data_IF_926741369811
#
_entry.id   IF_926741369811
#
_cell.length_a   1.000
_cell.length_b   1.000
_cell.length_c   1.000
_cell.angle_alpha   90.00
_cell.angle_beta   90.00
_cell.angle_gamma   90.00
#
_symmetry.space_group_name_H-M   'P 1'
#
loop_
_entity.id
_entity.type
_entity.pdbx_description
1 polymer ?
#
# COMPACT_ATOMS: atom_id res chain seq x y z
N UNK A 1 -14.90 74.63 42.36
CA UNK A 1 -15.54 74.41 40.82
C UNK A 1 -15.07 73.01 40.93
N UNK A 2 -16.00 72.30 39.87
CA UNK A 2 -15.29 70.80 39.25
C UNK A 2 -15.96 69.79 40.34
N UNK A 3 -16.93 69.02 39.58
CA UNK A 3 -18.14 67.98 40.08
C UNK A 3 -17.01 66.55 40.22
N UNK A 4 -17.76 65.29 40.80
CA UNK A 4 -17.06 64.20 41.05
C UNK A 4 -17.48 63.45 39.05
N UNK A 5 -16.69 62.46 39.44
CA UNK A 5 -16.67 61.52 38.05
C UNK A 5 -17.85 60.67 37.87
N UNK A 6 -18.42 61.13 36.42
CA UNK A 6 -19.56 59.67 36.35
C UNK A 6 -18.79 58.86 35.94
N UNK A 7 -19.42 57.83 36.41
CA UNK A 7 -18.89 56.51 36.14
C UNK A 7 -19.65 55.63 34.96
N UNK A 8 -19.30 55.94 33.95
CA UNK A 8 -20.33 55.25 32.42
C UNK A 8 -20.50 53.61 32.94
N UNK A 9 -21.52 53.59 32.82
CA UNK A 9 -22.10 51.94 32.76
C UNK A 9 -21.54 51.98 31.71
N UNK A 10 -21.25 50.30 31.05
CA UNK A 10 -21.07 49.98 29.83
C UNK A 10 -22.33 49.13 29.64
N UNK A 11 -22.99 49.19 28.84
CA UNK A 11 -23.90 48.85 27.96
C UNK A 11 -23.86 46.99 27.97
N UNK A 12 -24.58 46.22 28.30
CA UNK A 12 -24.46 44.83 28.43
C UNK A 12 -24.92 44.55 26.82
N UNK A 13 -24.51 43.75 26.29
CA UNK A 13 -24.66 43.98 24.28
C UNK A 13 -25.32 42.45 24.98
N UNK A 14 -26.94 42.02 24.80
CA UNK A 14 -27.24 41.08 25.21
C UNK A 14 -27.64 40.49 23.32
N UNK A 15 -26.76 39.52 22.99
CA UNK A 15 -26.97 39.04 21.48
C UNK A 15 -28.37 38.94 21.23
N UNK A 16 -29.00 38.91 20.29
CA UNK A 16 -30.11 38.61 19.79
C UNK A 16 -30.41 37.24 19.73
N UNK A 17 -31.42 36.67 21.05
CA UNK A 17 -31.78 35.37 20.86
C UNK A 17 -31.55 34.60 19.71
N UNK A 18 -32.22 34.88 18.65
CA UNK A 18 -32.30 34.66 17.10
C UNK A 18 -30.78 34.25 16.37
N UNK A 19 -29.68 34.80 16.93
CA UNK A 19 -28.08 33.68 16.13
C UNK A 19 -28.05 32.97 16.82
N UNK A 20 -28.38 32.73 18.03
CA UNK A 20 -28.20 31.22 18.69
C UNK A 20 -29.12 30.46 18.01
N UNK A 21 -30.11 30.63 17.41
CA UNK A 21 -31.11 29.77 17.00
C UNK A 21 -30.95 29.75 15.51
N UNK A 22 -30.06 29.95 14.81
CA UNK A 22 -29.70 30.32 13.52
C UNK A 22 -28.24 28.99 13.08
N UNK A 23 -27.80 29.37 14.47
CA UNK A 23 -26.52 28.37 14.77
C UNK A 23 -27.10 26.63 14.91
N UNK A 24 -28.43 26.84 15.31
CA UNK A 24 -28.93 25.45 15.36
C UNK A 24 -29.58 24.55 14.11
N UNK A 25 -29.86 25.48 13.16
CA UNK A 25 -30.36 25.38 12.33
C UNK A 25 -29.69 24.92 10.91
N UNK A 26 -28.41 24.17 10.93
CA UNK A 26 -27.28 23.66 10.05
C UNK A 26 -28.71 22.44 9.71
N UNK A 27 -28.85 22.88 8.46
CA UNK A 27 -29.79 21.89 7.29
C UNK A 27 -28.94 20.36 7.38
N UNK A 28 -30.07 19.66 8.02
CA UNK A 28 -29.72 17.62 8.49
C UNK A 28 -28.71 17.69 6.94
N UNK A 29 -27.17 17.59 6.66
CA UNK A 29 -26.81 17.29 5.44
C UNK A 29 -27.31 15.66 5.51
N UNK A 30 -27.71 15.45 4.03
CA UNK A 30 -28.83 14.26 4.29
C UNK A 30 -28.13 13.31 4.05
N UNK A 31 -26.68 12.84 3.32
CA UNK A 31 -25.83 11.71 3.81
C UNK A 31 -25.16 12.10 4.94
N UNK A 32 -24.80 11.04 6.02
CA UNK A 32 -23.83 11.15 6.90
C UNK A 32 -22.76 10.41 5.94
N UNK A 33 -21.82 10.77 6.34
CA UNK A 33 -20.45 10.65 5.67
C UNK A 33 -19.84 9.31 5.83
N UNK A 34 -19.87 8.60 7.08
CA UNK A 34 -19.77 7.26 7.60
C UNK A 34 -20.61 6.18 6.14
N UNK A 35 -21.62 6.50 5.54
CA UNK A 35 -22.68 6.29 4.87
C UNK A 35 -21.71 6.15 3.07
N UNK A 36 -21.32 6.67 2.62
CA UNK A 36 -20.45 7.25 1.78
C UNK A 36 -19.08 6.26 2.04
N UNK A 37 -18.53 6.44 2.96
CA UNK A 37 -17.13 5.48 2.96
C UNK A 37 -17.84 4.17 3.04
N UNK A 38 -18.71 3.50 3.54
CA UNK A 38 -19.35 2.50 3.74
C UNK A 38 -19.52 1.67 2.41
N UNK A 39 -20.20 2.94 1.76
CA UNK A 39 -20.63 2.43 0.66
C UNK A 39 -19.60 1.94 -0.66
N UNK A 40 -18.78 3.12 -1.26
CA UNK A 40 -17.49 2.83 -1.48
C UNK A 40 -16.55 1.65 -0.80
N UNK A 41 -16.54 1.49 0.69
CA UNK A 41 -15.64 0.06 0.91
C UNK A 41 -16.46 -1.26 0.64
N UNK A 42 -17.80 -1.34 0.55
CA UNK A 42 -18.77 -2.00 0.32
C UNK A 42 -18.54 -2.58 -1.32
N UNK A 43 -18.07 -1.67 -2.18
CA UNK A 43 -17.92 -2.18 -3.64
C UNK A 43 -16.66 -2.25 -3.88
N UNK A 44 -15.75 -1.46 -3.20
CA UNK A 44 -14.32 -2.20 -3.19
C UNK A 44 -14.06 -3.51 -2.80
N UNK A 45 -14.57 -3.93 -1.73
CA UNK A 45 -14.42 -5.38 -1.14
C UNK A 45 -15.65 -6.65 -2.25
N UNK A 46 -16.43 -6.03 -2.74
CA UNK A 46 -17.52 -6.86 -3.33
C UNK A 46 -16.54 -7.16 -5.00
N UNK A 47 -15.89 -5.71 -4.99
CA UNK A 47 -14.72 -6.16 -6.52
C UNK A 47 -13.90 -7.10 -6.23
N UNK A 48 -12.91 -6.89 -5.01
CA UNK A 48 -12.22 -7.54 -4.61
C UNK A 48 -12.28 -9.12 -4.74
N UNK A 49 -13.44 -9.55 -3.85
CA UNK A 49 -14.04 -10.94 -3.37
C UNK A 49 -14.65 -11.70 -4.89
N UNK A 50 -14.79 -10.16 -5.82
CA UNK A 50 -15.40 -11.03 -7.16
C UNK A 50 -13.77 -11.60 -8.06
N UNK A 51 -13.13 -10.70 -7.95
CA UNK A 51 -11.64 -11.03 -8.56
C UNK A 51 -10.90 -11.58 -7.93
N UNK A 52 -11.06 -12.66 -6.46
CA UNK A 52 -9.95 -13.77 -5.60
C UNK A 52 -11.19 -14.63 -6.02
N UNK A 53 -12.32 -15.30 -6.57
CA UNK A 53 -13.09 -16.28 -6.82
C UNK A 53 -13.10 -16.12 -7.94
N UNK A 54 -12.70 -15.32 -9.22
CA UNK A 54 -12.69 -15.58 -10.90
C UNK A 54 -11.09 -16.24 -10.61
N UNK A 55 -10.00 -16.02 -9.62
CA UNK A 55 -8.62 -16.40 -10.20
C UNK A 55 -8.56 -17.53 -9.01
N UNK A 56 -9.19 -17.83 -7.88
CA UNK A 56 -8.98 -19.09 -7.07
C UNK A 56 -9.85 -20.13 -8.21
N UNK A 57 -11.10 -19.90 -9.00
CA UNK A 57 -11.65 -20.58 -9.16
C UNK A 57 -11.33 -20.89 -11.36
N UNK A 58 -10.18 -20.21 -11.64
CA UNK A 58 -10.37 -20.01 -12.90
C UNK A 58 -8.14 -20.47 -13.50
N UNK A 59 -7.86 -20.35 -14.32
CA UNK A 59 -6.63 -21.09 -14.74
C UNK A 59 -5.17 -20.38 -14.46
N UNK A 60 -5.29 -19.38 -14.05
CA UNK A 60 -4.14 -17.95 -13.11
C UNK A 60 -4.05 -18.78 -11.67
N UNK A 61 -4.74 -19.31 -11.48
CA UNK A 61 -4.26 -20.13 -9.89
C UNK A 61 -3.72 -20.63 -10.19
N UNK A 62 -2.36 -20.58 -10.42
CA UNK A 62 -1.36 -21.59 -10.96
C UNK A 62 0.20 -21.29 -10.05
N UNK A 63 0.81 -22.01 -10.14
CA UNK A 63 1.97 -21.81 -9.40
C UNK A 63 2.95 -21.08 -10.19
N UNK A 64 4.01 -19.90 -10.08
CA UNK A 64 4.58 -19.48 -11.45
C UNK A 64 6.21 -19.72 -10.62
N UNK A 65 6.67 -20.69 -11.62
CA UNK A 65 8.24 -21.25 -11.24
C UNK A 65 9.07 -20.18 -10.97
N UNK A 66 10.27 -21.09 -10.03
CA UNK A 66 11.55 -20.28 -9.44
C UNK A 66 12.36 -20.16 -11.11
N UNK A 67 12.36 -21.14 -11.64
CA UNK A 67 13.22 -21.39 -13.04
C UNK A 67 14.65 -22.01 -12.84
N UNK A 68 15.25 -21.95 -13.64
CA UNK A 68 16.27 -22.97 -13.20
C UNK A 68 17.62 -22.67 -12.51
N UNK A 69 17.46 -20.85 -12.06
CA UNK A 69 18.77 -20.17 -11.15
C UNK A 69 17.83 -20.86 -9.68
N UNK A 70 19.02 -21.41 -9.16
CA UNK A 70 18.68 -21.88 -7.28
C UNK A 70 18.97 -20.66 -6.14
N UNK A 71 18.25 -20.33 -5.66
CA UNK A 71 18.45 -19.11 -4.17
C UNK A 71 19.47 -19.71 -3.80
N UNK A 72 20.70 -18.99 -2.87
CA UNK A 72 21.29 -18.93 -2.27
C UNK A 72 20.82 -19.61 -0.69
N UNK A 73 21.08 -20.85 -0.48
CA UNK A 73 20.95 -21.50 1.11
C UNK A 73 20.96 -20.69 2.22
N UNK A 74 21.47 -19.17 1.90
CA UNK A 74 21.04 -18.17 3.15
C UNK A 74 19.72 -17.54 2.93
N UNK A 75 19.62 -17.46 1.54
CA UNK A 75 18.44 -16.37 1.00
C UNK A 75 17.03 -17.65 1.72
N UNK A 76 17.23 -18.64 0.91
CA UNK A 76 15.96 -19.54 1.42
C UNK A 76 15.69 -20.02 2.70
N UNK A 77 16.82 -20.16 4.30
CA UNK A 77 16.92 -20.10 5.07
C UNK A 77 16.07 -19.04 6.11
N UNK A 78 16.60 -17.46 5.22
CA UNK A 78 16.09 -16.29 5.71
C UNK A 78 14.48 -16.48 5.36
N UNK A 79 14.32 -16.62 4.40
CA UNK A 79 12.52 -16.51 3.80
C UNK A 79 12.12 -17.47 4.11
N UNK A 80 12.29 -18.91 4.90
CA UNK A 80 11.56 -19.68 5.65
C UNK A 80 11.38 -18.94 6.84
N UNK A 81 12.36 -18.93 7.41
CA UNK A 81 12.42 -17.87 9.04
C UNK A 81 11.74 -17.15 8.97
N UNK A 82 11.51 -16.05 7.94
CA UNK A 82 10.52 -14.84 7.97
C UNK A 82 8.77 -14.94 7.65
N UNK A 83 8.61 -16.39 6.67
CA UNK A 83 7.61 -16.84 6.36
C UNK A 83 6.70 -17.85 7.70
N UNK A 84 7.84 -18.19 8.23
CA UNK A 84 7.21 -19.15 9.60
C UNK A 84 7.10 -18.07 10.87
N UNK A 85 7.69 -16.89 10.84
CA UNK A 85 7.60 -15.73 11.81
C UNK A 85 5.95 -14.98 11.08
N UNK A 86 6.04 -14.40 9.84
CA UNK A 86 4.71 -14.34 9.46
C UNK A 86 3.19 -14.72 9.68
N UNK A 87 3.55 -16.03 9.80
CA UNK A 87 2.45 -17.25 9.38
C UNK A 87 1.63 -17.09 11.01
N UNK A 88 3.01 -17.21 12.08
CA UNK A 88 2.63 -17.63 13.55
C UNK A 88 2.35 -16.04 13.95
N UNK A 89 2.80 -14.77 13.24
CA UNK A 89 2.40 -13.63 14.31
C UNK A 89 1.28 -13.23 13.65
N UNK A 90 0.03 -13.91 12.25
CA UNK A 90 -0.95 -13.69 12.43
C UNK A 90 -1.67 -14.13 13.46
N UNK A 91 -1.99 -15.30 13.89
CA UNK A 91 -3.05 -15.70 15.12
C UNK A 91 -2.64 -14.89 16.05
N UNK A 92 -1.45 -14.65 16.74
CA UNK A 92 -1.59 -14.05 17.44
C UNK A 92 -2.01 -12.57 17.50
N UNK A 93 -1.74 -11.75 16.61
CA UNK A 93 -2.34 -10.55 16.18
C UNK A 93 -4.09 -10.65 16.21
N UNK A 94 -4.51 -11.74 15.56
CA UNK A 94 -5.79 -11.94 15.35
C UNK A 94 -6.47 -12.40 17.53
N UNK A 95 -5.53 -13.34 17.74
CA UNK A 95 -6.02 -13.26 19.12
C UNK A 95 -5.54 -11.68 20.42
N UNK A 96 -4.86 -11.30 19.94
CA UNK A 96 -4.28 -9.61 20.66
C UNK A 96 -5.46 -8.85 20.39
N UNK A 97 -5.64 -8.67 19.13
CA UNK A 97 -6.42 -7.70 18.60
C UNK A 97 -7.64 -8.02 18.50
N UNK A 98 -8.69 -9.20 18.04
CA UNK A 98 -9.91 -9.70 17.94
C UNK A 98 -10.24 -10.42 18.94
N UNK A 99 -10.15 -11.09 19.23
CA UNK A 99 -10.19 -12.36 20.47
C UNK A 99 -10.34 -11.58 21.69
N UNK A 100 -9.17 -11.21 21.97
CA UNK A 100 -9.25 -10.28 23.76
C UNK A 100 -9.81 -9.52 23.90
N UNK A 101 -9.82 -8.75 23.15
CA UNK A 101 -10.81 -7.38 23.29
C UNK A 101 -12.35 -8.06 22.90
N UNK A 102 -13.13 -8.93 22.13
CA UNK A 102 -13.73 -9.26 21.77
C UNK A 102 -14.46 -9.95 23.63
N UNK A 103 -13.62 -10.95 23.70
CA UNK A 103 -13.60 -11.20 25.17
C UNK A 103 -13.94 -10.50 26.40
N UNK A 104 -13.27 -9.57 26.34
CA UNK A 104 -12.99 -8.74 28.09
C UNK A 104 -13.85 -7.92 27.84
N UNK A 105 -14.47 -6.67 26.28
CA UNK A 105 -15.30 -5.57 26.20
C UNK A 105 -16.47 -5.70 25.46
N UNK A 106 -16.46 -7.08 24.67
CA UNK A 106 -17.55 -7.02 23.71
C UNK A 106 -17.93 -6.46 22.74
N UNK A 107 -16.66 -5.46 22.32
CA UNK A 107 -16.50 -4.69 20.91
C UNK A 107 -15.20 -4.92 20.20
N UNK A 108 -15.32 -4.77 19.22
CA UNK A 108 -14.13 -4.72 17.94
C UNK A 108 -13.37 -3.34 18.03
N UNK A 109 -12.55 -3.59 18.49
CA UNK A 109 -11.24 -2.01 18.70
C UNK A 109 -11.12 -1.37 17.08
N UNK A 110 -10.47 -0.38 17.22
CA UNK A 110 -9.78 0.18 16.14
C UNK A 110 -9.20 -0.52 15.13
N UNK A 111 -8.06 -0.95 16.34
CA UNK A 111 -6.98 -2.03 15.92
C UNK A 111 -7.19 -3.75 15.17
N UNK A 112 -8.29 -4.45 15.80
CA UNK A 112 -8.86 -5.18 15.33
C UNK A 112 -9.17 -5.15 13.94
N UNK A 113 -10.39 -3.94 13.76
CA UNK A 113 -10.77 -3.73 11.86
C UNK A 113 -9.65 -2.58 11.58
N UNK A 114 -8.51 -2.47 11.34
CA UNK A 114 -7.29 -1.86 11.08
C UNK A 114 -6.14 -3.53 10.65
N UNK A 115 -6.31 -4.51 11.49
CA UNK A 115 -5.66 -5.68 11.43
C UNK A 115 -6.40 -6.28 9.75
N UNK A 116 -8.10 -6.45 10.31
CA UNK A 116 -8.53 -7.28 8.92
C UNK A 116 -8.58 -6.10 7.84
N UNK A 117 -9.08 -4.87 8.22
CA UNK A 117 -8.84 -3.71 6.47
C UNK A 117 -7.19 -3.47 6.00
N UNK A 118 -6.25 -3.88 6.64
CA UNK A 118 -5.20 -4.12 5.86
C UNK A 118 -4.49 -4.89 5.42
N UNK A 119 -5.20 -6.31 5.81
CA UNK A 119 -5.50 -7.70 5.68
C UNK A 119 -5.48 -8.30 4.29
N UNK A 120 -6.87 -6.74 3.71
CA UNK A 120 -7.69 -6.69 2.64
C UNK A 120 -6.82 -6.22 1.62
N UNK A 121 -6.39 -5.03 2.57
CA UNK A 121 -5.75 -4.10 1.20
C UNK A 121 -4.25 -4.33 0.24
N UNK A 122 -4.22 -5.95 1.12
CA UNK A 122 -3.25 -6.74 0.15
C UNK A 122 -3.17 -6.75 -1.14
N UNK A 123 -4.56 -7.36 -1.56
CA UNK A 123 -5.47 -6.70 -2.90
C UNK A 123 -4.61 -5.53 -4.29
N UNK A 124 -4.41 -4.50 -3.18
CA UNK A 124 -3.82 -3.34 -4.29
C UNK A 124 -2.07 -3.90 -4.35
N UNK A 125 -1.59 -4.42 -3.64
CA UNK A 125 -0.41 -4.87 -4.07
C UNK A 125 0.13 -4.82 -5.37
N UNK A 126 -0.14 -5.71 -5.99
CA UNK A 126 0.03 -6.10 -7.62
C UNK A 126 0.24 -5.09 -8.01
N UNK A 127 -0.84 -4.53 -7.93
CA UNK A 127 -1.58 -3.01 -8.75
C UNK A 127 -0.54 -2.09 -9.13
N UNK A 128 0.89 -2.32 -8.33
CA UNK A 128 1.97 -1.38 -8.46
C UNK A 128 2.71 -1.89 -9.96
N UNK A 129 2.19 -2.82 -10.64
CA UNK A 129 2.85 -3.74 -11.60
C UNK A 129 1.79 -3.32 -12.69
N UNK A 130 0.61 -2.26 -12.60
CA UNK A 130 -0.43 -2.37 -14.21
C UNK A 130 -0.05 -1.75 -15.53
N UNK A 131 0.83 -1.16 -15.44
CA UNK A 131 1.37 -0.69 -16.68
C UNK A 131 2.25 -1.20 -17.09
N UNK A 132 3.60 -1.65 -16.29
CA UNK A 132 4.42 -2.24 -16.58
C UNK A 132 5.45 -3.19 -15.26
N UNK A 133 6.30 -3.98 -15.39
CA UNK A 133 6.61 -4.37 -14.17
C UNK A 133 7.85 -3.75 -13.69
N UNK A 134 7.13 -3.20 -12.36
CA UNK A 134 7.85 -1.69 -11.66
C UNK A 134 8.53 -2.76 -10.35
N UNK A 135 7.86 -4.17 -9.87
CA UNK A 135 8.38 -4.98 -8.54
C UNK A 135 8.15 -6.24 -8.82
N UNK A 136 9.20 -7.00 -8.53
CA UNK A 136 8.93 -8.88 -8.31
C UNK A 136 9.11 -9.32 -7.24
N UNK A 137 8.43 -9.99 -6.85
CA UNK A 137 8.27 -11.07 -5.33
C UNK A 137 9.80 -12.28 -6.25
N UNK A 138 10.51 -13.13 -5.19
CA UNK A 138 10.88 -14.47 -5.31
C UNK A 138 9.83 -15.67 -5.33
N UNK A 139 10.08 -16.04 -6.84
CA UNK A 139 8.95 -16.88 -6.93
C UNK A 139 9.49 -18.52 -5.93
N UNK A 140 10.78 -18.14 -5.66
CA UNK A 140 10.65 -19.55 -5.39
C UNK A 140 9.91 -19.90 -3.46
N UNK A 141 9.09 -18.97 -3.18
CA UNK A 141 8.31 -18.31 -2.11
C UNK A 141 7.07 -18.81 -2.81
N UNK A 142 6.46 -19.92 -1.26
CA UNK A 142 5.01 -20.48 -1.98
C UNK A 142 3.97 -19.26 -2.56
N UNK A 143 3.66 -19.49 -4.08
CA UNK A 143 2.89 -18.59 -4.46
C UNK A 143 1.37 -19.28 -5.87
N UNK A 144 0.67 -19.13 -6.08
CA UNK A 144 -0.16 -19.22 -6.81
C UNK A 144 -0.47 -18.11 -7.93
N UNK A 145 0.63 -17.51 -8.47
CA UNK A 145 0.54 -16.34 -9.44
C UNK A 145 -0.47 -15.47 -8.66
N UNK A 146 -0.86 -14.62 -9.74
CA UNK A 146 -1.77 -13.33 -8.93
C UNK A 146 -3.50 -13.29 -9.67
N UNK A 147 -4.36 -12.79 -9.17
CA UNK A 147 -5.38 -12.28 -9.51
C UNK A 147 -5.09 -10.86 -10.75
N UNK A 148 -4.38 -10.70 -11.10
CA UNK A 148 -3.78 -9.19 -11.81
C UNK A 148 -4.86 -9.65 -13.32
N UNK A 149 -4.39 -10.87 -13.85
CA UNK A 149 -5.41 -10.29 -15.29
C UNK A 149 -6.96 -10.44 -15.06
N UNK A 150 -7.67 -10.72 -14.18
CA UNK A 150 -8.88 -10.39 -14.11
C UNK A 150 -9.29 -8.62 -13.53
N UNK A 151 -8.17 -7.90 -13.17
CA UNK A 151 -8.33 -6.51 -13.29
C UNK A 151 -8.43 -5.64 -14.30
N UNK A 152 -9.83 -5.29 -14.65
CA UNK A 152 -9.89 -4.19 -15.49
C UNK A 152 -8.97 -3.11 -16.03
N UNK A 153 -8.50 -3.44 -17.46
CA UNK A 153 -7.64 -2.48 -18.26
C UNK A 153 -6.20 -3.33 -17.87
N UNK A 154 -5.89 -4.19 -16.87
CA UNK A 154 -4.23 -4.98 -16.72
C UNK A 154 -4.04 -4.57 -18.08
N UNK A 155 -2.65 -4.20 -18.61
CA UNK A 155 -1.78 -4.03 -19.26
C UNK A 155 -0.58 -5.32 -19.19
N UNK A 156 0.19 -5.24 -18.31
CA UNK A 156 1.71 -5.62 -17.70
C UNK A 156 1.55 -7.52 -18.22
N UNK A 157 2.31 -8.11 -18.93
CA UNK A 157 2.26 -9.48 -19.15
C UNK A 157 1.62 -10.50 -17.96
N UNK A 158 0.63 -10.70 -18.64
CA UNK A 158 -0.12 -12.15 -17.39
C UNK A 158 -0.45 -13.22 -18.00
N UNK A 159 0.42 -14.44 -18.16
CA UNK A 159 -0.37 -16.13 -18.70
C UNK A 159 -0.28 -16.97 -17.37
N UNK A 160 -0.67 -18.14 -17.10
CA UNK A 160 -0.91 -18.81 -16.26
C UNK A 160 0.54 -19.59 -16.41
N UNK A 161 1.29 -19.34 -15.08
CA UNK A 161 2.33 -19.74 -14.32
C UNK A 161 3.54 -18.82 -14.75
N UNK A 162 3.38 -17.45 -15.71
CA UNK A 162 4.09 -16.43 -16.24
C UNK A 162 3.54 -14.88 -15.99
N UNK A 163 3.06 -14.53 -14.74
CA UNK A 163 2.78 -13.52 -14.25
C UNK A 163 3.49 -12.83 -13.22
N UNK A 164 2.88 -11.62 -12.63
CA UNK A 164 3.17 -11.15 -11.39
C UNK A 164 2.85 -12.47 -10.24
N UNK A 165 3.46 -13.03 -9.47
CA UNK A 165 3.71 -13.70 -8.88
C UNK A 165 3.62 -13.19 -7.35
N UNK A 166 2.19 -13.48 -6.49
CA UNK A 166 2.30 -13.04 -4.88
C UNK A 166 2.46 -14.19 -4.65
N UNK A 167 3.50 -13.57 -3.29
CA UNK A 167 3.84 -14.34 -1.76
C UNK A 167 2.79 -14.67 -0.86
N UNK A 168 1.70 -15.77 -1.29
CA UNK A 168 0.63 -15.29 -0.38
C UNK A 168 0.18 -15.40 1.26
N UNK A 169 1.44 -16.60 1.64
CA UNK A 169 1.82 -17.13 3.03
C UNK A 169 2.89 -15.77 3.47
N UNK A 170 3.41 -15.12 2.43
CA UNK A 170 4.42 -13.66 3.03
C UNK A 170 3.20 -12.51 3.47
N UNK A 171 2.58 -12.15 2.28
CA UNK A 171 2.22 -10.62 1.89
C UNK A 171 0.86 -10.71 2.41
N UNK A 172 -0.34 -11.76 2.80
CA UNK A 172 -1.24 -11.64 3.07
C UNK A 172 -1.49 -11.66 4.79
N UNK A 173 -0.50 -12.63 5.60
CA UNK A 173 -0.66 -11.92 6.56
C UNK A 173 0.17 -10.63 7.17
N UNK A 174 1.52 -10.43 6.77
CA UNK A 174 2.58 -9.64 6.28
C UNK A 174 1.76 -8.09 6.69
N UNK A 175 0.70 -7.94 5.42
CA UNK A 175 0.09 -6.63 5.34
C UNK A 175 -0.75 -6.95 6.32
N UNK A 176 -1.69 -7.51 6.94
CA UNK A 176 -2.64 -8.13 7.80
C UNK A 176 -2.55 -7.15 9.11
N UNK A 177 -1.11 -7.89 9.56
CA UNK A 177 -0.96 -7.33 11.28
C UNK A 177 0.58 -6.62 11.04
N UNK A 178 1.36 -6.73 9.91
CA UNK A 178 2.65 -6.53 10.27
C UNK A 178 2.27 -4.75 9.77
N UNK A 179 1.67 -4.75 9.31
CA UNK A 179 1.38 -3.14 8.33
C UNK A 179 0.82 -2.47 10.02
N UNK A 180 -0.21 -2.69 10.58
CA UNK A 180 -0.66 -2.37 12.10
C UNK A 180 0.52 -2.25 12.58
N UNK A 181 1.44 -3.18 13.22
CA UNK A 181 2.55 -2.85 14.11
C UNK A 181 3.13 -1.88 13.48
N UNK A 182 3.40 -1.31 12.17
CA UNK A 182 3.83 -0.28 12.25
C UNK A 182 3.35 1.11 12.18
N UNK A 183 1.87 0.60 11.78
CA UNK A 183 1.16 1.86 12.34
C UNK A 183 1.18 2.16 13.67
N UNK A 184 1.08 1.14 14.99
CA UNK A 184 0.79 1.49 16.22
C UNK A 184 2.16 2.15 16.36
N UNK A 185 3.54 1.16 15.93
CA UNK A 185 4.82 2.46 16.04
C UNK A 185 4.41 3.76 15.52
N UNK A 186 4.47 3.87 14.55
CA UNK A 186 4.39 5.33 14.46
C UNK A 186 3.16 6.24 14.80
N UNK A 187 1.82 5.56 15.52
CA UNK A 187 1.05 6.67 16.76
C UNK A 187 2.53 6.86 17.71
N UNK A 188 3.44 5.58 18.13
CA UNK A 188 3.99 5.83 19.14
C UNK A 188 5.12 7.43 18.96
N UNK A 189 5.54 7.05 18.01
CA UNK A 189 6.47 8.25 17.47
C UNK A 189 5.86 9.49 17.59
N UNK A 190 4.65 9.62 17.04
CA UNK A 190 4.16 10.74 16.76
C UNK A 190 3.44 11.79 18.36
N UNK A 191 3.20 10.64 19.62
CA UNK A 191 2.89 10.60 21.17
C UNK A 191 4.20 11.19 21.37
N UNK A 192 5.61 10.50 21.10
CA UNK A 192 7.13 10.63 21.76
C UNK A 192 7.34 12.38 21.46
N UNK A 193 7.26 11.91 20.06
CA UNK A 193 7.43 13.64 19.23
C UNK A 193 6.56 14.96 20.18
N UNK A 194 5.20 14.83 20.16
CA UNK A 194 4.18 15.71 20.85
C UNK A 194 4.60 15.79 22.09
N UNK A 195 5.24 14.72 23.07
CA UNK A 195 5.83 14.86 24.39
C UNK A 195 7.33 15.88 24.40
N UNK A 196 8.05 15.67 23.69
CA UNK A 196 9.18 16.28 23.62
C UNK A 196 8.50 17.78 22.70
N UNK A 197 7.93 18.43 21.78
CA UNK A 197 7.39 19.03 21.14
C UNK A 197 6.03 19.38 21.31
N UNK A 198 5.62 20.19 22.78
CA UNK A 198 4.02 20.42 22.75
C UNK A 198 3.16 21.31 22.37
N UNK A 199 4.00 22.14 21.55
CA UNK A 199 3.52 23.08 20.58
C UNK A 199 3.41 22.85 19.01
N UNK A 200 3.37 21.19 18.99
CA UNK A 200 3.60 20.70 17.42
C UNK A 200 2.41 20.86 16.62
N UNK A 201 2.19 21.51 15.77
CA UNK A 201 0.65 21.26 15.35
C UNK A 201 0.60 19.66 14.41
N UNK A 202 -0.71 19.45 13.98
CA UNK A 202 -0.62 18.48 13.49
C UNK A 202 0.04 18.00 12.03
N UNK A 203 0.23 18.83 11.44
CA UNK A 203 0.80 18.78 10.26
C UNK A 203 2.68 18.41 10.76
N UNK A 204 3.27 19.29 11.70
CA UNK A 204 4.39 19.06 12.22
C UNK A 204 4.74 17.34 12.38
N UNK A 205 3.51 16.67 12.98
CA UNK A 205 3.39 15.59 13.60
C UNK A 205 3.69 15.11 12.47
N UNK A 206 2.35 15.11 11.27
CA UNK A 206 2.65 13.93 10.25
C UNK A 206 3.64 14.31 9.41
N UNK A 207 4.83 15.39 9.29
CA UNK A 207 6.12 15.95 8.70
C UNK A 207 7.14 14.40 9.90
N UNK A 208 6.75 14.78 10.88
CA UNK A 208 7.90 14.01 11.58
C UNK A 208 7.40 12.48 11.40
N UNK A 209 6.33 11.93 10.97
CA UNK A 209 5.86 10.76 10.58
C UNK A 209 6.36 10.59 9.41
N UNK A 210 6.32 11.30 8.41
CA UNK A 210 7.29 11.01 7.20
C UNK A 210 8.56 10.77 7.15
N UNK A 211 9.05 11.80 7.38
CA UNK A 211 10.85 11.37 7.88
C UNK A 211 10.97 9.99 8.70
N UNK A 212 10.10 9.73 9.73
CA UNK A 212 10.59 8.59 10.25
C UNK A 212 9.86 7.05 9.23
N UNK A 213 9.17 7.01 8.97
CA UNK A 213 8.68 6.13 8.20
C UNK A 213 9.56 6.13 6.69
N UNK A 214 9.76 6.79 6.24
CA UNK A 214 10.87 6.73 4.94
C UNK A 214 12.14 6.55 5.50
N UNK A 215 12.48 6.61 6.92
CA UNK A 215 14.02 5.99 7.17
C UNK A 215 13.62 4.82 7.89
N UNK A 216 12.43 3.84 8.41
CA UNK A 216 12.18 3.14 9.13
C UNK A 216 12.11 2.34 7.73
N UNK A 217 11.28 2.66 6.62
CA UNK A 217 11.29 1.70 5.56
C UNK A 217 12.71 1.18 5.15
N UNK A 218 13.42 2.79 4.55
CA UNK A 218 15.02 2.17 4.24
C UNK A 218 15.53 1.16 5.09
N UNK A 219 15.49 1.49 6.51
CA UNK A 219 16.16 0.03 7.22
C UNK A 219 15.42 -1.12 6.77
N UNK A 220 14.25 -1.28 6.97
CA UNK A 220 13.81 -2.75 6.99
C UNK A 220 13.69 -3.06 5.43
N UNK A 221 13.29 -2.33 4.45
CA UNK A 221 13.02 -3.01 2.91
C UNK A 221 14.32 -2.88 2.56
N UNK A 222 15.06 -1.80 2.48
CA UNK A 222 16.30 -1.34 1.86
C UNK A 222 17.57 -2.34 2.46
N UNK A 223 17.84 -2.18 3.46
CA UNK A 223 18.61 -2.97 4.20
C UNK A 223 18.62 -4.43 4.60
N UNK A 224 17.07 -4.45 4.49
CA UNK A 224 17.15 -6.26 5.43
C UNK A 224 16.24 -7.04 3.95
N UNK A 225 15.24 -6.90 4.02
CA UNK A 225 13.98 -7.81 3.14
C UNK A 225 14.72 -7.90 1.42
N UNK A 226 14.97 -6.58 0.68
CA UNK A 226 15.79 -7.21 -0.23
C UNK A 226 16.75 -7.57 -0.43
N UNK A 227 18.10 -7.04 0.32
CA UNK A 227 19.27 -8.01 0.22
C UNK A 227 18.95 -9.58 0.66
N UNK A 228 17.83 -9.81 1.49
CA UNK A 228 17.47 -11.19 1.69
C UNK A 228 16.61 -11.72 0.90
N UNK A 229 16.77 -11.08 -0.10
CA UNK A 229 15.88 -11.86 -1.40
C UNK A 229 13.82 -11.78 -1.79
N UNK A 230 13.70 -11.07 -0.69
CA UNK A 230 12.17 -11.02 -0.29
C UNK A 230 11.47 -10.70 -1.76
N UNK A 231 12.01 -9.52 -2.30
CA UNK A 231 11.54 -8.56 -3.75
C UNK A 231 12.53 -7.74 -3.84
N UNK A 232 12.10 -7.39 -5.11
CA UNK A 232 13.14 -6.71 -5.78
C UNK A 232 12.52 -5.77 -6.51
N UNK A 233 13.27 -4.26 -7.04
CA UNK A 233 12.42 -3.10 -8.10
C UNK A 233 13.69 -3.61 -9.48
N UNK A 234 13.05 -4.18 -10.00
CA UNK A 234 13.50 -4.25 -11.27
C UNK A 234 13.49 -3.44 -12.37
N UNK A 235 12.49 -2.46 -12.57
CA UNK A 235 12.17 -1.19 -13.13
C UNK A 235 12.32 0.32 -12.32
N UNK A 236 13.41 -0.30 -11.34
CA UNK A 236 13.43 1.06 -10.69
C UNK A 236 14.32 1.94 -11.29
N UNK A 237 14.48 3.42 -11.20
CA UNK A 237 15.12 4.57 -11.99
C UNK A 237 16.24 4.55 -10.80
N UNK A 238 17.48 4.32 -11.66
CA UNK A 238 18.70 4.12 -11.10
C UNK A 238 19.28 4.96 -10.19
N UNK A 239 19.26 6.15 -10.88
CA UNK A 239 19.63 7.34 -10.70
C UNK A 239 19.22 8.02 -9.19
N UNK A 240 17.31 7.57 -9.03
CA UNK A 240 17.37 7.60 -7.63
C UNK A 240 17.10 6.10 -6.59
N UNK A 241 17.85 6.01 -6.94
CA UNK A 241 17.89 4.09 -6.09
C UNK A 241 19.49 4.25 -5.46
N UNK A 242 19.33 3.88 -4.38
CA UNK A 242 20.36 3.33 -3.49
C UNK A 242 20.93 1.55 -4.00
N UNK A 243 22.10 1.57 -4.47
CA UNK A 243 22.93 0.05 -4.87
C UNK A 243 22.20 0.01 -6.05
N UNK A 244 22.49 1.21 -6.78
CA UNK A 244 21.31 0.95 -8.70
C UNK A 244 22.57 0.24 -9.35
N UNK A 245 21.06 -0.86 -9.88
CA UNK A 245 22.07 -1.93 -11.06
C UNK A 245 22.08 -3.25 -10.22
N UNK A 246 21.61 -3.34 -8.77
CA UNK A 246 21.88 -4.69 -7.92
C UNK A 246 20.46 -5.39 -7.83
N UNK A 247 20.10 -6.72 -6.79
CA UNK A 247 19.10 -7.21 -7.50
C UNK A 247 18.14 -6.58 -5.44
N UNK A 248 19.15 -5.55 -5.05
CA UNK A 248 18.46 -4.98 -3.74
C UNK A 248 18.81 -3.51 -4.16
N UNK A 249 18.38 -3.27 -5.33
CA UNK A 249 18.01 -2.05 -5.28
C UNK A 249 17.18 -0.91 -4.59
N UNK A 250 17.06 -0.12 -4.05
CA UNK A 250 15.62 0.70 -3.33
C UNK A 250 16.13 2.05 -3.87
N UNK A 251 14.45 2.09 -4.35
CA UNK A 251 14.47 3.68 -4.90
C UNK A 251 14.03 4.24 -4.02
N UNK A 252 14.68 5.59 -3.88
CA UNK A 252 14.38 6.45 -2.38
C UNK A 252 12.58 6.95 -2.71
N UNK A 253 12.19 6.88 -3.86
CA UNK A 253 10.45 7.17 -3.41
C UNK A 253 9.41 6.29 -3.30
N UNK A 254 9.99 4.95 -3.48
CA UNK A 254 9.43 3.77 -3.03
C UNK A 254 9.47 4.57 -1.11
N UNK A 255 10.22 4.53 -0.46
CA UNK A 255 9.95 5.09 0.98
C UNK A 255 9.28 6.26 1.60
N UNK A 256 8.97 7.54 -0.15
CA UNK A 256 7.88 8.45 -0.02
C UNK A 256 6.42 7.59 0.03
N UNK A 257 6.18 7.25 -1.15
CA UNK A 257 5.07 6.48 -0.96
C UNK A 257 4.58 5.32 0.08
N UNK A 258 5.24 4.73 0.59
CA UNK A 258 5.30 4.00 1.36
C UNK A 258 5.06 4.75 2.74
N UNK A 259 5.93 5.85 3.17
CA UNK A 259 5.51 6.66 3.75
C UNK A 259 4.22 7.39 3.80
N UNK A 260 3.87 7.95 2.75
CA UNK A 260 2.69 8.13 2.63
C UNK A 260 1.31 7.68 2.99
N UNK A 261 0.89 5.96 2.78
CA UNK A 261 0.51 5.33 3.57
C UNK A 261 0.63 5.41 4.91
N UNK A 262 1.30 4.95 4.78
CA UNK A 262 1.79 4.90 6.79
C UNK A 262 1.14 5.95 7.30
N UNK A 263 1.71 7.52 6.96
CA UNK A 263 1.35 8.66 7.20
C UNK A 263 -0.37 8.37 7.20
N UNK A 264 -1.21 8.04 6.01
CA UNK A 264 -2.43 8.18 6.18
C UNK A 264 -3.38 6.70 6.91
N UNK A 265 -2.50 5.97 7.66
CA UNK A 265 -2.71 4.81 8.40
C UNK A 265 -3.15 5.70 9.97
N UNK A 266 -1.54 5.96 10.14
CA UNK A 266 -1.19 6.36 11.35
C UNK A 266 -2.12 7.48 12.16
N UNK A 267 -2.16 8.59 10.63
CA UNK A 267 -3.05 9.95 10.76
C UNK A 267 -4.78 9.11 11.32
N UNK A 268 -5.28 8.31 10.46
CA UNK A 268 -6.40 7.70 11.01
C UNK A 268 -6.40 6.89 12.39
N UNK A 269 -5.44 6.47 12.78
CA UNK A 269 -5.58 6.11 14.11
C UNK A 269 -5.47 6.89 15.28
N UNK A 270 -4.42 7.84 15.23
CA UNK A 270 -3.75 8.74 16.01
C UNK A 270 -5.50 10.00 15.87
N UNK A 271 -5.62 10.41 15.26
CA UNK A 271 -6.77 11.72 15.08
C UNK A 271 -7.82 11.22 15.52
N UNK A 272 -8.46 10.59 16.53
CA UNK A 272 -9.70 10.33 16.61
C UNK A 272 -10.61 11.15 17.68
N UNK A 273 -11.82 10.97 17.45
CA UNK A 273 -12.56 12.08 18.27
C UNK A 273 -12.01 11.60 20.31
N UNK A 274 -12.69 12.13 21.39
CA UNK A 274 -13.13 11.85 22.60
C UNK A 274 -13.63 10.23 22.99
N UNK A 275 -14.71 9.74 21.69
CA UNK A 275 -14.82 8.58 21.91
C UNK A 275 -14.17 7.45 21.06
N UNK A 276 -12.78 7.76 20.89
CA UNK A 276 -11.64 6.87 19.97
C UNK A 276 -12.59 6.88 18.60
N UNK A 277 -13.11 7.49 17.80
CA UNK A 277 -13.86 7.62 16.39
C UNK A 277 -12.61 8.29 15.35
N UNK A 278 -12.48 7.87 14.35
CA UNK A 278 -11.96 8.25 13.46
C UNK A 278 -13.04 9.20 12.52
N UNK A 279 -12.30 9.88 11.67
CA UNK A 279 -13.22 11.32 10.64
C UNK A 279 -14.17 10.60 9.54
N UNK A 280 -14.11 9.04 8.97
CA UNK A 280 -14.99 8.44 8.32
C UNK A 280 -16.07 7.71 9.11
N UNK A 281 -15.95 7.53 10.62
CA UNK A 281 -16.89 7.40 11.38
C UNK A 281 -17.90 8.55 11.72
N UNK A 282 -18.14 9.55 11.39
CA UNK A 282 -18.36 11.02 11.63
C UNK A 282 -20.04 10.50 11.51
N UNK A 283 -20.82 10.74 12.23
CA UNK A 283 -22.14 10.21 12.47
C UNK A 283 -22.73 9.38 12.55
N UNK A 284 -21.80 7.82 12.71
CA UNK A 284 -22.15 6.45 12.95
C UNK A 284 -23.70 6.79 14.19
N UNK A 285 -23.61 7.74 15.02
CA UNK A 285 -24.67 7.83 16.12
C UNK A 285 -26.06 7.98 15.29
N UNK A 286 -26.52 8.24 14.17
CA UNK A 286 -27.59 8.73 13.23
C UNK A 286 -27.67 6.99 12.71
N UNK A 287 -27.22 6.97 12.33
CA UNK A 287 -27.30 5.30 12.03
C UNK A 287 -27.99 4.50 12.76
N UNK A 288 -29.67 4.12 12.56
CA UNK A 288 -30.53 3.20 12.90
C UNK A 288 -30.13 1.78 12.87
N UNK A 289 -30.09 1.43 13.53
CA UNK A 289 -29.69 -0.26 13.35
C UNK A 289 -28.81 -1.13 14.83
N UNK A 290 -29.08 -2.49 14.81
CA UNK A 290 -28.59 -3.20 15.91
C UNK A 290 -26.65 -3.00 15.66
N UNK A 291 -26.49 -3.20 16.70
CA UNK A 291 -24.78 -3.39 16.75
C UNK A 291 -24.19 -3.78 15.76
N UNK A 292 -24.10 -5.15 14.99
CA UNK A 292 -24.05 -5.36 14.29
C UNK A 292 -23.48 -4.86 12.70
N UNK A 293 -24.69 -4.21 12.45
CA UNK A 293 -25.07 -3.43 11.44
C UNK A 293 -24.20 -1.63 11.84
N UNK A 294 -23.84 -1.75 12.65
CA UNK A 294 -23.26 -0.21 12.86
C UNK A 294 -21.21 -0.37 13.18
N UNK A 295 -21.00 -1.89 13.34
CA UNK A 295 -19.67 -2.65 13.56
C UNK A 295 -19.23 -2.69 11.83
N UNK A 296 -20.72 -3.42 10.71
CA UNK A 296 -20.01 -4.05 9.93
C UNK A 296 -19.74 -2.07 8.81
N UNK A 297 -21.09 -1.50 8.93
CA UNK A 297 -20.53 0.04 8.48
C UNK A 297 -19.39 0.42 8.75
N UNK A 298 -19.01 0.79 10.18
CA UNK A 298 -17.54 1.43 11.09
C UNK A 298 -16.66 0.37 10.31
N UNK A 299 -16.13 -0.54 9.98
CA UNK A 299 -15.56 -1.79 9.28
C UNK A 299 -15.48 -1.20 7.80
N UNK A 300 -16.37 -1.14 7.15
CA UNK A 300 -16.50 -1.06 5.72
C UNK A 300 -15.71 0.41 5.76
N UNK A 301 -16.48 1.80 6.40
CA UNK A 301 -15.80 2.79 6.21
C UNK A 301 -14.54 3.04 6.07
N UNK A 302 -13.68 2.10 7.09
CA UNK A 302 -12.12 2.31 7.48
C UNK A 302 -11.63 1.77 6.52
N UNK A 303 -12.17 0.64 5.62
CA UNK A 303 -11.33 0.02 5.11
C UNK A 303 -11.33 0.18 3.49
N UNK A 304 -12.52 1.45 3.52
CA UNK A 304 -12.59 2.06 2.19
C UNK A 304 -11.46 3.37 2.63
N UNK A 305 -11.88 4.12 3.76
CA UNK A 305 -9.91 4.68 3.73
C UNK A 305 -8.55 4.25 3.78
N UNK A 306 -8.14 3.66 4.40
CA UNK A 306 -7.04 2.41 4.15
C UNK A 306 -7.03 2.71 2.81
N UNK A 307 -8.26 1.05 1.89
CA UNK A 307 -7.47 1.14 0.61
C UNK A 307 -7.17 2.56 -0.06
N UNK A 308 -8.00 3.30 -0.13
CA UNK A 308 -7.79 4.73 -0.51
C UNK A 308 -6.51 5.48 -0.08
N UNK A 309 -5.58 5.21 1.01
CA UNK A 309 -4.81 5.89 1.36
C UNK A 309 -3.14 4.90 0.47
N UNK A 310 -3.71 3.83 0.28
CA UNK A 310 -2.92 3.31 -0.32
C UNK A 310 -2.91 3.23 -2.04
N UNK A 311 -4.08 3.27 -2.33
CA UNK A 311 -4.16 3.46 -4.00
C UNK A 311 -4.01 5.09 -4.16
N UNK A 312 -3.94 6.25 -3.77
CA UNK A 312 -3.39 7.64 -3.88
C UNK A 312 -1.85 7.78 -3.60
N UNK A 313 -1.72 7.30 -2.52
CA UNK A 313 -0.09 7.42 -2.15
C UNK A 313 1.16 6.07 -2.60
N UNK A 314 0.30 4.88 -3.00
CA UNK A 314 1.14 4.43 -3.10
C UNK A 314 0.98 3.82 -4.94
N UNK A 315 -0.28 3.10 -5.44
CA UNK A 315 -0.33 2.77 -6.53
C UNK A 315 -0.24 4.09 -7.68
N UNK A 316 -0.96 5.39 -7.56
CA UNK A 316 -0.86 6.06 -8.59
C UNK A 316 0.32 6.43 -8.52
N UNK A 317 0.98 6.87 -7.63
CA UNK A 317 2.65 7.42 -8.20
C UNK A 317 3.37 6.48 -8.71
N UNK A 318 3.22 5.03 -8.10
CA UNK A 318 3.58 3.86 -8.71
C UNK A 318 3.54 3.98 -10.67
N UNK A 319 1.97 3.55 -10.89
CA UNK A 319 2.22 3.61 -12.01
C UNK A 319 2.44 4.68 -12.76
N UNK A 320 2.84 6.14 -12.48
CA UNK A 320 3.45 7.03 -13.03
C UNK A 320 5.08 6.81 -13.12
N UNK A 321 5.92 6.33 -12.27
CA UNK A 321 6.78 5.96 -12.09
C UNK A 321 6.98 4.71 -12.85
N UNK A 322 6.20 3.83 -13.02
CA UNK A 322 6.50 2.39 -13.55
C UNK A 322 6.44 2.53 -15.54
N UNK A 323 5.80 4.11 -15.39
CA UNK A 323 5.78 4.53 -17.10
C UNK A 323 7.12 5.06 -17.06
N UNK A 324 8.28 5.05 -16.56
CA UNK A 324 9.39 5.71 -16.71
C UNK A 324 10.43 4.51 -16.41
N UNK A 325 9.97 3.48 -16.10
CA UNK A 325 11.00 2.44 -15.70
C UNK A 325 11.92 2.51 -16.82
N UNK A 326 13.03 2.04 -15.98
CA UNK A 326 14.58 2.06 -16.53
C UNK A 326 14.83 0.27 -17.10
N UNK A 327 16.22 0.13 -17.43
CA UNK A 327 16.49 -1.19 -18.08
C UNK A 327 16.62 -1.76 -16.92
N UNK A 328 15.98 -3.31 -16.83
CA UNK A 328 16.42 -4.16 -15.92
C UNK A 328 18.03 -4.59 -15.63
N UNK A 329 17.89 -4.14 -14.64
CA UNK A 329 19.38 -4.72 -14.10
C UNK A 329 20.09 -6.01 -14.56
N UNK A 330 20.64 -5.99 -15.19
CA UNK A 330 21.43 -8.03 -15.29
C UNK A 330 21.73 -8.91 -13.92
N UNK A 331 21.94 -8.30 -13.04
CA UNK A 331 21.95 -8.94 -11.62
C UNK A 331 20.20 -9.34 -11.35
N UNK A 332 19.50 -8.95 -11.46
CA UNK A 332 18.09 -9.21 -11.25
C UNK A 332 17.75 -10.58 -13.10
N UNK A 333 18.07 -10.11 -14.25
CA UNK A 333 18.18 -10.65 -15.11
C UNK A 333 18.35 -12.62 -15.34
N UNK A 334 19.74 -12.28 -14.63
CA UNK A 334 20.35 -13.83 -14.45
C UNK A 334 19.64 -14.51 -13.40
N UNK A 335 18.91 -14.47 -12.30
CA UNK A 335 18.57 -15.05 -11.18
C UNK A 335 17.06 -15.10 -11.65
N UNK A 336 16.20 -16.21 -12.62
CA UNK A 336 15.60 -16.35 -12.63
C UNK A 336 13.77 -16.34 -11.60
N UNK A 337 14.90 -16.69 -10.31
CA UNK A 337 13.53 -16.75 -9.27
C UNK A 337 13.04 -15.08 -8.95
N UNK A 338 13.41 -14.13 -9.80
CA UNK A 338 13.26 -12.98 -9.72
C UNK A 338 12.03 -12.23 -11.08
N UNK A 339 12.26 -13.27 -12.25
CA UNK A 339 11.96 -12.96 -13.38
C UNK A 339 10.34 -13.19 -13.56
N UNK A 340 9.62 -13.87 -12.76
CA UNK A 340 8.25 -14.26 -12.68
C UNK A 340 8.49 -15.15 -13.94
N UNK A 341 9.33 -15.59 -14.78
CA UNK A 341 8.90 -15.63 -16.47
C UNK A 341 7.89 -14.43 -17.18
N UNK A 342 8.38 -13.35 -16.87
CA UNK A 342 7.99 -12.60 -17.78
C UNK A 342 8.49 -11.90 -18.44
N UNK A 343 9.54 -11.60 -18.49
CA UNK A 343 10.54 -11.44 -19.71
C UNK A 343 11.85 -12.46 -19.78
N UNK A 344 12.79 -12.63 -20.23
CA UNK A 344 14.18 -13.18 -19.96
C UNK A 344 14.70 -13.85 -20.93
N UNK A 345 15.42 -15.01 -20.78
CA UNK A 345 15.71 -16.31 -21.30
C UNK A 345 14.76 -17.46 -21.23
N UNK A 346 14.27 -18.03 -22.51
CA UNK A 346 12.93 -18.81 -22.46
C UNK A 346 11.54 -18.34 -22.57
N UNK A 347 11.64 -17.17 -22.57
CA UNK A 347 10.31 -16.35 -22.67
C UNK A 347 9.63 -15.86 -24.44
N UNK A 348 11.04 -15.25 -25.32
CA UNK A 348 10.47 -15.14 -26.23
C UNK A 348 10.35 -13.87 -25.83
N UNK A 349 10.91 -12.99 -24.92
CA UNK A 349 10.45 -11.28 -24.61
C UNK A 349 11.27 -11.07 -24.10
N UNK A 350 11.59 -9.72 -23.94
CA UNK A 350 12.63 -8.94 -23.84
C UNK A 350 12.56 -8.35 -22.52
N UNK A 351 12.99 -8.28 -21.53
CA UNK A 351 12.62 -7.35 -20.34
C UNK A 351 12.63 -5.64 -20.70
N UNK A 352 11.66 -5.19 -19.75
CA UNK A 352 11.32 -3.97 -19.55
C UNK A 352 12.63 -3.14 -20.19
N UNK A 353 12.99 -2.28 -20.99
CA UNK A 353 13.65 -1.29 -21.59
C UNK A 353 13.20 -0.09 -21.81
N UNK A 354 13.85 1.07 -21.74
CA UNK A 354 13.19 2.45 -21.75
C UNK A 354 13.51 2.47 -23.45
N UNK A 355 14.07 1.73 -24.32
CA UNK A 355 14.16 1.58 -26.22
C UNK A 355 12.38 0.45 -25.95
N UNK A 356 12.35 0.10 -25.51
CA UNK A 356 10.64 -0.91 -25.57
C UNK A 356 9.53 0.05 -25.97
N UNK A 357 8.45 -0.36 -26.21
CA UNK A 357 7.17 0.18 -26.97
C UNK A 357 6.48 0.97 -25.69
N UNK A 358 6.76 2.01 -24.84
CA UNK A 358 5.83 2.33 -24.38
C UNK A 358 6.24 4.31 -24.87
N UNK A 359 4.91 4.23 -25.97
CA UNK A 359 5.68 5.91 -26.70
C UNK A 359 6.19 7.02 -25.74
N UNK A 360 7.09 7.44 -26.13
CA UNK A 360 7.95 8.81 -25.78
C UNK A 360 8.87 9.10 -26.63
N UNK A 361 9.45 9.90 -25.91
CA UNK A 361 10.83 10.82 -26.89
C UNK A 361 11.78 10.21 -27.25
N UNK A 362 11.83 8.78 -26.77
CA UNK A 362 13.08 7.88 -27.16
C UNK A 362 13.35 6.56 -27.02
N UNK A 363 11.90 5.99 -27.11
CA UNK A 363 11.21 4.95 -27.53
C UNK A 363 11.17 4.39 -28.94
N UNK A 364 11.16 3.30 -28.90
CA UNK A 364 11.02 2.53 -30.23
C UNK A 364 9.61 2.52 -31.00
N UNK A 365 9.15 2.32 -32.12
CA UNK A 365 8.04 2.18 -32.65
C UNK A 365 7.45 1.49 -33.83
N UNK A 366 6.62 1.13 -33.84
CA UNK A 366 6.01 0.14 -34.99
C UNK A 366 5.50 1.04 -36.46
N UNK A 367 6.43 1.62 -37.33
CA UNK A 367 6.40 2.32 -38.52
C UNK A 367 5.05 1.40 -39.50
N UNK A 368 4.43 2.26 -40.45
CA UNK A 368 3.01 2.09 -41.02
C UNK A 368 3.38 0.58 -41.92
N UNK A 369 4.84 0.33 -42.14
CA UNK A 369 4.96 -0.90 -43.27
C UNK A 369 4.89 -2.03 -41.89
N UNK A 370 4.64 -2.35 -40.32
CA UNK A 370 4.69 -3.40 -39.99
C UNK A 370 6.28 -3.56 -39.20
N UNK A 371 7.46 -2.59 -39.07
CA UNK A 371 8.85 -2.80 -38.72
C UNK A 371 9.08 -2.38 -37.33
N UNK A 372 9.49 -2.30 -36.87
CA UNK A 372 10.19 -2.22 -35.16
C UNK A 372 11.64 -0.86 -35.33
N UNK A 373 11.16 0.53 -35.69
CA UNK A 373 12.26 1.14 -35.74
C UNK A 373 12.54 1.58 -34.23
N UNK A 374 14.37 1.57 -34.02
CA UNK A 374 14.41 2.09 -32.85
C UNK A 374 15.01 3.48 -32.87
N UNK A 375 14.93 4.36 -31.89
CA UNK A 375 15.93 5.43 -32.28
C UNK A 375 17.14 5.68 -32.25
N UNK A 376 17.89 6.42 -33.25
CA UNK A 376 19.10 6.80 -33.32
C UNK A 376 20.30 6.41 -32.48
N UNK A 377 21.33 5.56 -32.71
CA UNK A 377 21.80 4.80 -31.56
C UNK A 377 21.77 4.29 -30.46
N UNK A 378 20.71 3.35 -30.70
CA UNK A 378 20.11 2.35 -29.44
C UNK A 378 19.39 1.30 -30.66
N UNK A 379 19.95 0.08 -29.19
CA UNK A 379 20.05 -1.05 -29.85
C UNK A 379 19.03 -1.48 -28.67
N UNK A 380 18.37 -2.95 -29.11
CA UNK A 380 17.65 -3.85 -28.53
C UNK A 380 18.29 -4.16 -27.21
N UNK A 381 17.49 -4.26 -25.94
CA UNK A 381 17.80 -5.00 -24.57
C UNK A 381 18.08 -6.30 -25.24
N UNK A 382 19.83 -6.97 -25.04
CA UNK A 382 20.16 -8.15 -24.72
C UNK A 382 19.42 -9.29 -23.76
N UNK A 383 18.95 -10.70 -24.30
CA UNK A 383 18.82 -11.66 -23.23
C UNK A 383 19.84 -11.79 -22.24
N UNK A 384 19.80 -11.43 -21.14
CA UNK A 384 21.08 -11.86 -20.14
C UNK A 384 20.85 -13.32 -19.64
N UNK A 385 21.59 -14.37 -19.60
CA UNK A 385 21.51 -15.61 -19.52
C UNK A 385 21.35 -16.05 -17.87
N UNK A 386 20.53 -17.19 -17.30
CA UNK A 386 20.23 -17.18 -16.16
C UNK A 386 21.58 -17.88 -15.94
N UNK A 387 21.67 -17.28 -14.63
CA UNK A 387 23.07 -18.47 -13.42
C UNK A 387 22.66 -19.74 -13.43
N UNK A 388 22.66 -20.64 -13.73
CA UNK A 388 22.52 -22.00 -13.78
C UNK A 388 24.19 -22.74 -12.68
N UNK A 389 23.56 -23.13 -11.40
CA UNK A 389 24.57 -23.64 -10.79
C UNK A 389 25.16 -24.93 -11.52
N UNK A 390 26.39 -25.13 -11.87
CA UNK A 390 26.98 -26.43 -12.42
C UNK A 390 27.05 -27.70 -11.31
#
# INVERSE_FOLDING_TARGET
MSGPSDSKTAPVVTEPAADVAALGARSPSKSTPVRVWAVIGGLILAFQLYVWLRWVTGPHFERVPTGPSDPPALMKAVLITWTVVIIVGLPVGIYYFIVRPWRRERRITLDGMLLVACGLLWFQDPLLNYFNTWSTYNTWMWNMGSWVPYVPGWRSYAEPGHMMAEPILMNAPGYSYGVLLCTILGCWIMRRAKAFWPRINNYGLIGVLIVWTFVFDFVIEGLFLMPMGLFTYPGAIKSLSINAGTYYQWPLYEGLMWGGVQAGLCALRYFTDDRGRTFVERGLERIRGGFVKQQAMRFLAIFAACSMFFFVFYNIPAQWLGMHAESWPEDIQKRSYFDMGICGEGTGRLCPDPVLPIPGKGTGYVDPDGHFVLPEGKELPKIVPFDREN
#
